data_IF_113325041014
#
_entry.id   IF_113325041014
#
_cell.length_a   1.000
_cell.length_b   1.000
_cell.length_c   1.000
_cell.angle_alpha   90.00
_cell.angle_beta   90.00
_cell.angle_gamma   90.00
#
_symmetry.space_group_name_H-M   'P 1'
#
loop_
_entity.id
_entity.type
_entity.pdbx_description
1 polymer ?
#
# COMPACT_ATOMS: atom_id res chain seq x y z
N UNK A 1 -11.75 -29.37 -0.27
CA UNK A 1 -10.73 -28.78 0.43
C UNK A 1 -9.51 -28.63 -0.80
N UNK A 2 -8.82 -27.09 -0.74
CA UNK A 2 -8.55 -26.68 -1.35
C UNK A 2 -7.07 -27.23 -0.90
N UNK A 3 -5.70 -27.30 -1.94
CA UNK A 3 -4.30 -27.54 -1.45
C UNK A 3 -3.82 -26.33 -1.58
N UNK A 4 -3.43 -25.36 -0.44
CA UNK A 4 -2.50 -24.56 -0.36
C UNK A 4 -1.50 -24.48 -1.64
N UNK A 5 -0.93 -23.95 -2.48
CA UNK A 5 0.34 -24.12 -3.18
C UNK A 5 1.01 -22.82 -2.10
N UNK A 6 2.21 -23.41 -2.24
CA UNK A 6 3.27 -22.38 -1.87
C UNK A 6 4.44 -21.85 -3.09
N UNK A 7 4.94 -21.11 -3.17
CA UNK A 7 5.59 -20.84 -4.21
C UNK A 7 7.09 -19.77 -3.96
N UNK A 8 8.15 -20.25 -3.88
CA UNK A 8 9.57 -19.06 -3.59
C UNK A 8 9.96 -18.22 -4.55
N UNK A 9 10.16 -17.49 -4.98
CA UNK A 9 11.22 -16.68 -5.94
C UNK A 9 11.67 -15.48 -5.04
N UNK A 10 13.06 -15.78 -5.42
CA UNK A 10 14.05 -14.84 -4.71
C UNK A 10 13.71 -14.55 -3.05
N UNK A 11 13.04 -13.32 -2.25
CA UNK A 11 12.69 -12.91 -1.41
C UNK A 11 11.33 -13.28 -0.98
N UNK A 12 10.75 -13.62 -2.37
CA UNK A 12 8.85 -13.72 -2.14
C UNK A 12 8.90 -14.99 -1.98
N UNK A 13 7.47 -15.55 -0.88
CA UNK A 13 6.97 -16.30 -0.90
C UNK A 13 5.52 -15.98 -1.19
N UNK A 14 5.03 -17.07 -2.06
CA UNK A 14 3.57 -16.81 -2.56
C UNK A 14 3.00 -17.71 -2.30
N UNK A 15 1.76 -18.04 -1.31
CA UNK A 15 1.08 -18.85 -0.80
C UNK A 15 -0.92 -18.26 -1.68
N UNK A 16 -1.62 -19.40 -2.07
CA UNK A 16 -2.18 -19.38 -2.92
C UNK A 16 -2.85 -20.60 -2.84
N UNK A 17 -4.29 -20.67 -3.34
CA UNK A 17 -5.35 -21.91 -3.45
C UNK A 17 -5.10 -22.53 -5.07
N UNK A 18 -4.75 -21.37 -5.65
CA UNK A 18 -4.49 -21.69 -6.88
C UNK A 18 -3.42 -20.87 -8.18
N UNK A 19 -2.25 -20.91 -7.54
CA UNK A 19 -1.52 -20.60 -8.05
C UNK A 19 -1.11 -21.37 -9.96
N UNK A 20 -1.48 -20.70 -10.83
CA UNK A 20 -0.68 -20.79 -12.40
C UNK A 20 0.54 -20.14 -13.01
N UNK A 21 1.25 -20.81 -13.43
CA UNK A 21 2.45 -20.70 -13.75
C UNK A 21 2.45 -20.97 -15.20
N UNK A 22 2.37 -19.69 -16.39
CA UNK A 22 2.99 -19.73 -17.40
C UNK A 22 4.09 -19.73 -18.14
N UNK A 23 4.47 -21.29 -18.71
CA UNK A 23 6.04 -20.90 -18.36
C UNK A 23 6.75 -20.65 -19.40
N UNK A 24 5.87 -20.22 -20.56
CA UNK A 24 6.20 -19.54 -21.81
C UNK A 24 6.32 -17.91 -21.57
N UNK A 25 5.57 -17.38 -20.62
CA UNK A 25 5.77 -15.92 -20.68
C UNK A 25 5.74 -15.42 -19.58
N UNK A 26 6.92 -16.48 -18.73
CA UNK A 26 7.06 -16.08 -17.26
C UNK A 26 6.39 -15.64 -16.48
N UNK A 27 4.82 -15.64 -16.46
CA UNK A 27 4.02 -15.02 -15.81
C UNK A 27 3.53 -15.80 -14.46
N UNK A 28 2.89 -15.58 -13.52
CA UNK A 28 2.23 -16.79 -12.03
C UNK A 28 1.21 -15.78 -12.16
N UNK A 29 -0.39 -16.26 -12.35
CA UNK A 29 -1.35 -16.16 -11.98
C UNK A 29 -1.73 -16.15 -10.74
N UNK A 30 -2.77 -15.83 -9.93
CA UNK A 30 -3.74 -16.40 -9.37
C UNK A 30 -5.04 -15.51 -9.01
N UNK A 31 -6.27 -16.09 -9.32
CA UNK A 31 -7.34 -15.70 -9.25
C UNK A 31 -8.26 -15.58 -7.63
N UNK A 32 -7.60 -16.33 -6.91
CA UNK A 32 -7.97 -15.97 -5.61
C UNK A 32 -6.96 -15.89 -4.58
N UNK A 33 -7.44 -15.11 -3.49
CA UNK A 33 -6.76 -14.42 -2.36
C UNK A 33 -5.19 -15.50 -2.55
N UNK A 34 -4.23 -14.30 -2.42
CA UNK A 34 -3.09 -14.66 -2.19
C UNK A 34 -1.86 -14.15 -1.37
N UNK A 35 -1.57 -14.59 -0.51
CA UNK A 35 -0.73 -13.95 0.55
C UNK A 35 1.03 -14.19 0.10
N UNK A 36 1.70 -12.53 -0.48
CA UNK A 36 2.85 -12.57 -1.04
C UNK A 36 3.54 -12.47 0.59
N UNK A 37 5.10 -13.07 0.79
CA UNK A 37 5.63 -12.64 2.07
C UNK A 37 7.29 -11.95 1.49
N UNK A 38 7.44 -10.70 1.46
CA UNK A 38 8.57 -10.54 1.25
C UNK A 38 9.51 -10.69 2.57
N UNK A 39 10.88 -11.51 2.65
CA UNK A 39 11.27 -11.36 3.81
C UNK A 39 12.45 -10.78 4.04
N UNK A 40 12.72 -9.95 2.79
CA UNK A 40 14.12 -8.85 2.75
C UNK A 40 13.47 -7.63 3.61
N UNK A 41 12.38 -7.12 3.19
CA UNK A 41 12.21 -5.72 3.36
C UNK A 41 10.90 -6.33 4.50
N UNK A 42 10.54 -7.37 5.25
CA UNK A 42 9.50 -7.95 6.22
C UNK A 42 8.30 -7.23 5.91
N UNK A 43 7.51 -7.41 4.35
CA UNK A 43 6.31 -7.11 3.91
C UNK A 43 5.27 -8.07 3.67
N UNK A 44 4.07 -7.38 4.14
CA UNK A 44 3.06 -8.69 3.86
C UNK A 44 2.65 -8.16 2.68
N UNK A 45 1.78 -8.95 1.82
CA UNK A 45 0.46 -8.51 0.74
C UNK A 45 -0.27 -9.24 0.87
N UNK A 46 -1.53 -8.92 0.73
CA UNK A 46 -2.60 -10.09 0.51
C UNK A 46 -3.46 -8.75 -0.65
N UNK A 47 -3.56 -9.85 -1.54
CA UNK A 47 -4.11 -9.77 -2.98
C UNK A 47 -5.06 -11.46 -3.27
N UNK A 48 -6.59 -10.14 -3.95
CA UNK A 48 -7.37 -11.00 -4.34
C UNK A 48 -7.00 -11.61 -5.93
N UNK A 49 -7.07 -10.73 -6.40
CA UNK A 49 -6.34 -11.34 -7.69
C UNK A 49 -5.10 -10.59 -7.97
N UNK A 50 -3.64 -11.53 -8.70
CA UNK A 50 -2.56 -11.12 -9.21
C UNK A 50 -2.34 -12.13 -10.31
N UNK A 51 -1.24 -10.90 -10.99
CA UNK A 51 -0.64 -11.17 -12.09
C UNK A 51 0.89 -10.86 -11.94
N UNK A 52 2.25 -12.04 -11.75
CA UNK A 52 3.70 -11.55 -11.41
C UNK A 52 4.25 -11.80 -12.94
N UNK A 53 4.61 -11.08 -13.43
CA UNK A 53 5.88 -11.03 -13.98
C UNK A 53 7.19 -11.22 -13.53
N UNK A 54 7.91 -12.55 -13.99
CA UNK A 54 8.80 -12.86 -13.24
C UNK A 54 9.98 -12.37 -13.53
N UNK A 55 10.13 -11.72 -14.83
CA UNK A 55 11.52 -11.75 -15.40
C UNK A 55 11.58 -9.32 -15.23
N UNK A 56 10.69 -9.09 -15.27
CA UNK A 56 10.35 -7.65 -14.65
C UNK A 56 10.12 -7.52 -13.44
N UNK A 57 9.83 -8.50 -12.80
CA UNK A 57 9.31 -8.39 -10.82
C UNK A 57 8.13 -6.95 -10.91
N UNK A 58 7.59 -7.48 -11.98
CA UNK A 58 6.22 -6.34 -11.64
C UNK A 58 4.55 -7.35 -11.15
N UNK A 59 4.73 -6.77 -10.39
CA UNK A 59 3.40 -7.54 -9.73
C UNK A 59 2.43 -6.23 -9.89
N UNK A 60 1.05 -6.79 -10.72
CA UNK A 60 -0.32 -6.02 -10.58
C UNK A 60 -1.54 -7.36 -10.16
N UNK A 61 -2.14 -6.17 -9.17
CA UNK A 61 -3.21 -6.91 -8.06
C UNK A 61 -4.61 -6.14 -7.97
N UNK A 62 -5.84 -6.59 -7.60
CA UNK A 62 -6.76 -6.05 -7.41
C UNK A 62 -7.21 -6.33 -5.47
N UNK A 63 -7.62 -5.38 -5.02
CA UNK A 63 -7.61 -5.33 -3.60
C UNK A 63 -6.93 -5.57 -2.62
N UNK A 64 -6.22 -5.06 -2.95
CA UNK A 64 -4.67 -5.21 -2.44
C UNK A 64 -4.14 -4.30 -0.87
N UNK A 65 -4.09 -5.83 0.03
CA UNK A 65 -3.95 -4.89 1.34
C UNK A 65 -2.17 -5.18 1.32
N UNK A 66 -1.61 -4.22 2.24
CA UNK A 66 -0.13 -4.64 2.62
C UNK A 66 0.03 -3.98 3.70
N UNK A 67 1.27 -4.54 4.30
CA UNK A 67 1.35 -4.58 5.81
C UNK A 67 2.91 -4.64 6.19
N UNK A 68 3.84 -3.30 5.55
CA UNK A 68 5.00 -3.13 6.28
C UNK A 68 5.72 -2.84 7.26
N UNK A 69 6.98 -3.76 7.55
CA UNK A 69 7.52 -4.09 8.55
C UNK A 69 6.83 -4.79 9.63
N UNK A 70 5.63 -5.40 8.79
CA UNK A 70 4.46 -6.31 10.19
C UNK A 70 4.43 -7.05 11.26
N UNK A 71 6.13 -7.55 11.34
CA UNK A 71 6.99 -8.21 12.72
C UNK A 71 6.68 -6.86 13.92
N UNK A 72 6.54 -5.27 13.65
CA UNK A 72 7.12 -4.59 14.36
C UNK A 72 5.44 -4.13 14.84
N UNK A 73 5.58 -3.91 16.12
CA UNK A 73 4.18 -3.17 16.74
C UNK A 73 3.36 -2.04 15.96
N UNK A 74 4.13 -1.30 15.15
CA UNK A 74 3.47 -0.22 14.50
C UNK A 74 4.16 -0.40 12.87
N UNK A 75 3.31 -0.42 12.05
CA UNK A 75 3.54 -0.58 11.12
C UNK A 75 2.68 0.45 10.02
N UNK A 76 3.23 0.75 8.43
CA UNK A 76 2.38 1.37 7.69
C UNK A 76 1.53 0.22 7.17
N UNK A 77 0.40 0.73 6.94
CA UNK A 77 -0.41 -0.32 6.32
C UNK A 77 -1.47 0.64 5.15
N UNK A 78 -1.39 -0.60 3.67
CA UNK A 78 -1.57 0.58 2.66
C UNK A 78 -2.84 -0.58 2.11
N UNK A 79 -4.20 0.29 1.53
CA UNK A 79 -4.94 -0.66 0.88
C UNK A 79 -5.22 -0.11 -0.68
N UNK A 80 -5.56 -0.57 -1.43
CA UNK A 80 -5.50 -0.17 -2.84
C UNK A 80 -6.82 -1.19 -4.02
N UNK A 81 -7.40 -0.01 -4.43
CA UNK A 81 -8.35 -1.54 -5.35
C UNK A 81 -7.89 -2.00 -6.13
N UNK A 82 -6.96 -1.44 -6.75
CA UNK A 82 -5.98 -2.00 -7.97
C UNK A 82 -4.18 -1.37 -8.30
N UNK A 83 -3.38 -1.98 -8.28
CA UNK A 83 -2.08 -1.32 -8.21
C UNK A 83 -1.28 -2.04 -8.89
N UNK A 84 0.11 -1.59 -9.36
CA UNK A 84 1.25 -2.10 -10.41
C UNK A 84 2.43 -1.82 -9.61
N UNK A 85 2.81 -2.56 -8.80
CA UNK A 85 4.50 -2.58 -8.00
C UNK A 85 5.59 -3.31 -9.17
N UNK A 86 6.33 -2.19 -8.89
CA UNK A 86 7.95 -2.78 -9.65
C UNK A 86 8.52 -3.10 -8.43
N UNK A 87 8.80 -4.73 -7.89
CA UNK A 87 9.70 -5.05 -7.13
C UNK A 87 10.88 -5.06 -7.02
N UNK A 88 11.66 -4.63 -7.80
CA UNK A 88 13.11 -4.03 -8.33
C UNK A 88 13.20 -3.25 -7.66
N UNK A 89 12.34 -1.84 -7.68
CA UNK A 89 13.16 -0.70 -7.32
C UNK A 89 12.16 -0.49 -6.28
N UNK A 90 11.36 -0.87 -6.04
CA UNK A 90 10.06 -0.50 -4.89
C UNK A 90 9.24 0.45 -5.25
N UNK A 91 8.70 0.73 -6.14
CA UNK A 91 7.66 1.61 -6.94
C UNK A 91 6.61 1.25 -7.02
N UNK A 92 4.73 1.99 -7.04
CA UNK A 92 4.08 1.45 -7.34
C UNK A 92 3.54 2.47 -8.09
N UNK A 93 2.57 2.10 -8.81
CA UNK A 93 0.86 3.38 -8.87
C UNK A 93 -0.26 2.33 -8.52
N UNK A 94 -1.39 3.05 -8.16
CA UNK A 94 -2.23 2.82 -7.49
C UNK A 94 -3.56 3.48 -7.76
N UNK A 95 -4.61 2.81 -7.99
CA UNK A 95 -6.04 3.57 -7.53
C UNK A 95 -7.19 3.25 -6.13
N UNK A 96 -7.65 4.20 -5.87
CA UNK A 96 -8.73 4.18 -4.82
C UNK A 96 -8.22 3.59 -3.42
N UNK A 97 -6.91 4.62 -2.71
CA UNK A 97 -5.90 4.66 -2.34
C UNK A 97 -6.48 4.89 -0.61
N UNK A 98 -6.57 3.76 0.30
CA UNK A 98 -6.30 3.98 1.91
C UNK A 98 -4.91 4.25 2.28
N UNK A 99 -4.08 4.63 2.80
CA UNK A 99 -3.19 4.68 3.51
C UNK A 99 -2.83 5.25 5.42
N UNK A 100 -2.65 4.28 5.61
CA UNK A 100 -2.49 3.93 7.27
C UNK A 100 -1.38 4.26 7.55
N UNK A 101 -0.66 5.43 7.80
CA UNK A 101 1.02 5.71 8.40
C UNK A 101 0.99 4.68 9.96
N UNK A 102 2.16 4.41 10.42
CA UNK A 102 2.78 4.56 11.76
C UNK A 102 2.40 5.14 12.75
N UNK A 103 2.24 4.95 13.91
CA UNK A 103 0.96 5.96 14.77
C UNK A 103 2.43 6.88 15.49
N UNK A 104 3.60 6.60 15.65
CA UNK A 104 4.69 7.49 15.74
C UNK A 104 5.69 8.60 14.45
N UNK A 105 4.83 8.23 13.44
CA UNK A 105 5.68 8.93 12.35
C UNK A 105 5.99 10.01 12.60
N UNK A 106 4.89 11.07 13.33
CA UNK A 106 5.56 12.27 13.71
C UNK A 106 5.35 12.86 15.34
N UNK A 107 6.45 11.90 15.52
CA UNK A 107 6.13 11.87 16.99
C UNK A 107 5.27 11.77 18.15
N UNK A 108 3.94 11.75 17.90
CA UNK A 108 2.91 11.84 18.56
C UNK A 108 2.22 10.54 17.62
N UNK A 109 2.22 8.91 18.89
CA UNK A 109 1.55 7.82 19.02
C UNK A 109 0.33 7.97 19.37
N UNK A 110 -0.34 8.42 19.72
CA UNK A 110 -2.15 9.20 20.46
C UNK A 110 -2.67 9.48 18.85
N UNK A 111 -1.74 9.80 17.69
CA UNK A 111 -2.35 10.03 16.41
C UNK A 111 -2.57 9.00 15.70
N UNK A 112 -3.63 8.79 14.66
CA UNK A 112 -3.75 8.10 13.70
C UNK A 112 -3.32 8.28 12.17
N UNK A 113 -1.91 9.16 12.10
CA UNK A 113 -2.57 9.34 10.63
C UNK A 113 -2.73 8.75 9.36
N UNK A 114 -3.24 9.38 8.19
CA UNK A 114 -3.80 8.51 7.01
C UNK A 114 -4.02 9.20 6.17
N UNK A 115 -4.01 8.75 4.61
CA UNK A 115 -4.24 9.30 3.65
C UNK A 115 -5.60 8.80 3.02
N UNK A 116 -6.22 9.37 1.93
CA UNK A 116 -6.94 8.51 1.33
C UNK A 116 -6.96 9.74 -0.11
N UNK A 117 -7.20 9.10 -1.26
CA UNK A 117 -7.26 9.56 -2.30
C UNK A 117 -7.66 8.75 -3.35
N UNK A 118 -7.69 9.54 -4.71
CA UNK A 118 -8.28 8.16 -6.15
C UNK A 118 -7.18 7.65 -6.36
N UNK A 119 -6.02 8.24 -6.34
CA UNK A 119 -4.53 7.41 -7.47
C UNK A 119 -3.54 7.93 -5.91
N UNK A 120 -2.66 6.60 -6.62
CA UNK A 120 -1.21 7.42 -5.87
C UNK A 120 -0.32 6.75 -7.01
N UNK A 121 1.21 7.34 -6.63
CA UNK A 121 2.49 6.65 -6.89
C UNK A 121 3.19 6.96 -5.76
N UNK A 122 4.00 5.78 -5.95
CA UNK A 122 5.61 6.15 -5.23
C UNK A 122 7.04 5.33 -5.46
N UNK A 123 7.88 6.32 -5.42
CA UNK A 123 9.22 6.16 -5.82
C UNK A 123 9.99 6.66 -4.85
N UNK A 124 11.04 5.75 -4.84
CA UNK A 124 12.30 6.47 -3.90
C UNK A 124 12.17 7.08 -2.46
N UNK A 125 11.15 6.84 -1.75
CA UNK A 125 10.29 7.12 -0.19
C UNK A 125 9.48 8.07 -0.69
N UNK A 126 8.72 8.60 -1.97
CA UNK A 126 8.18 9.72 -2.15
C UNK A 126 6.95 8.89 -2.90
N UNK A 127 5.88 9.62 -1.81
CA UNK A 127 4.34 8.97 -2.19
C UNK A 127 3.78 10.79 -2.95
N UNK A 128 3.48 10.35 -3.96
CA UNK A 128 2.51 11.77 -4.79
C UNK A 128 0.61 10.83 -4.73
N UNK A 129 0.14 11.96 -4.32
CA UNK A 129 -1.37 11.54 -4.03
C UNK A 129 -2.51 12.01 -4.59
N UNK A 130 -3.59 11.98 -5.52
CA UNK A 130 -4.27 12.77 -6.28
C UNK A 130 -5.49 13.05 -5.52
N UNK A 131 -6.09 14.28 -5.17
CA UNK A 131 -7.15 14.45 -4.75
C UNK A 131 -7.00 13.87 -3.88
N UNK A 132 -6.19 14.01 -2.55
CA UNK A 132 -5.97 13.50 -1.39
C UNK A 132 -6.61 14.07 0.01
N UNK A 133 -6.80 13.42 0.82
CA UNK A 133 -7.41 13.90 1.96
C UNK A 133 -6.39 13.08 2.96
N UNK A 134 -5.87 14.34 3.73
CA UNK A 134 -4.82 13.68 5.05
C UNK A 134 -5.61 13.91 6.40
N UNK A 135 -5.23 13.50 7.26
CA UNK A 135 -5.81 13.52 8.73
C UNK A 135 -4.79 12.62 9.98
N UNK A 136 -4.38 13.36 10.95
CA UNK A 136 -3.67 12.45 11.91
C UNK A 136 -4.73 11.98 13.31
N UNK A 137 -6.43 12.54 13.20
CA UNK A 137 -6.91 12.42 14.26
C UNK A 137 -7.24 10.83 14.70
N UNK A 138 -7.52 10.81 15.92
CA UNK A 138 -8.03 8.84 15.87
C UNK A 138 -8.71 8.18 15.07
N UNK A 139 -8.99 7.31 14.33
CA UNK A 139 -9.22 6.66 13.93
C UNK A 139 -11.48 6.23 14.64
N UNK A 140 -11.14 6.45 15.89
CA UNK A 140 -12.36 6.22 16.64
C UNK A 140 -13.28 7.50 16.76
N UNK A 141 -12.73 8.94 16.39
CA UNK A 141 -13.14 9.79 16.41
C UNK A 141 -14.19 9.65 14.84
N UNK A 142 -15.91 9.55 14.56
CA UNK A 142 -16.69 9.49 13.64
C UNK A 142 -16.25 10.51 12.70
N UNK A 143 -16.15 12.02 12.89
CA UNK A 143 -16.16 12.97 11.94
C UNK A 143 -14.66 13.80 12.89
N UNK A 144 -13.01 13.27 11.71
CA UNK A 144 -12.03 13.62 12.26
C UNK A 144 -12.00 15.48 12.67
N UNK A 145 -11.81 15.85 13.47
CA UNK A 145 -11.63 17.28 14.40
C UNK A 145 -10.84 18.22 12.88
N UNK A 146 -10.16 17.72 12.54
CA UNK A 146 -9.49 18.46 11.14
C UNK A 146 -9.19 17.09 10.21
N UNK A 147 -9.10 17.81 8.54
CA UNK A 147 -8.76 17.27 7.33
C UNK A 147 -7.83 18.04 6.83
N UNK A 148 -6.58 17.70 6.01
CA UNK A 148 -6.67 18.55 4.55
C UNK A 148 -6.59 17.55 3.46
N UNK A 149 -7.62 18.57 2.47
CA UNK A 149 -7.96 17.97 1.67
C UNK A 149 -7.04 18.46 0.06
N UNK A 150 -6.57 17.86 -0.31
CA UNK A 150 -5.91 18.93 -1.64
C UNK A 150 -5.61 18.02 -3.02
N UNK A 151 -5.75 18.60 -4.01
CA UNK A 151 -5.46 18.37 -5.45
C UNK A 151 -4.37 17.19 -5.27
N UNK A 152 -3.45 17.87 -4.76
CA UNK A 152 -2.03 16.33 -4.99
C UNK A 152 -1.71 16.84 -3.41
N UNK A 153 -1.01 15.66 -2.51
CA UNK A 153 -0.41 15.66 -1.53
C UNK A 153 0.92 14.77 -2.17
N UNK A 154 2.16 15.67 -1.46
CA UNK A 154 3.24 14.96 -1.65
C UNK A 154 4.16 14.46 -0.36
N UNK A 155 3.88 13.17 0.04
CA UNK A 155 4.80 12.62 1.48
C UNK A 155 6.08 12.66 0.63
N UNK A 156 6.85 12.80 1.63
CA UNK A 156 7.86 12.58 1.54
C UNK A 156 8.66 11.72 3.24
N UNK A 157 8.86 10.67 2.70
CA UNK A 157 9.48 9.77 3.95
C UNK A 157 10.30 9.54 4.65
N UNK A 158 11.28 10.56 3.45
CA UNK A 158 12.56 10.48 3.83
C UNK A 158 13.15 11.78 4.82
N UNK A 159 12.40 12.70 4.30
CA UNK A 159 12.29 14.06 5.32
C UNK A 159 11.01 14.50 5.73
N UNK A 160 10.45 13.25 5.66
CA UNK A 160 9.22 13.35 6.94
C UNK A 160 8.49 14.64 6.58
N UNK A 161 8.19 15.03 5.72
CA UNK A 161 6.91 16.01 5.13
C UNK A 161 6.08 15.56 4.64
N UNK A 162 4.95 16.50 4.71
CA UNK A 162 3.92 16.33 3.43
C UNK A 162 3.80 17.79 3.55
N UNK A 163 3.47 17.86 2.06
CA UNK A 163 3.59 18.85 0.95
C UNK A 163 2.00 18.70 -0.01
N UNK A 164 1.02 20.38 -0.05
CA UNK A 164 -0.09 20.04 -0.25
C UNK A 164 0.04 21.34 -1.39
N UNK A 165 -1.09 20.70 -2.37
CA UNK A 165 -1.21 21.69 -3.72
C UNK A 165 -2.43 22.05 -4.17
N UNK A 166 -3.14 23.23 -3.69
CA UNK A 166 -4.12 23.72 -3.82
C UNK A 166 -5.26 22.91 -2.34
N UNK A 167 -4.49 23.12 -0.91
CA UNK A 167 -5.30 22.62 -0.13
C UNK A 167 -6.30 23.78 0.33
N UNK A 168 -7.30 22.74 0.92
CA UNK A 168 -8.69 23.23 2.26
C UNK A 168 -8.38 22.41 3.24
N UNK A 169 -7.99 23.43 4.73
CA UNK A 169 -8.57 22.52 5.69
C UNK A 169 -9.94 23.34 6.10
N UNK A 170 -10.15 21.45 6.51
CA UNK A 170 -11.43 21.49 6.96
C UNK A 170 -11.48 21.16 8.61
N UNK A 171 -12.35 22.23 9.66
CA UNK A 171 -12.25 21.94 10.89
C UNK A 171 -13.49 21.77 11.30
N UNK A 172 -14.12 20.48 12.02
CA UNK A 172 -15.47 20.02 11.79
C UNK A 172 -16.43 20.04 10.82
N UNK A 173 -16.12 19.86 9.95
CA UNK A 173 -16.81 19.34 8.51
C UNK A 173 -17.45 21.04 8.38
N UNK A 174 -17.28 21.76 8.76
CA UNK A 174 -17.20 23.09 8.56
C UNK A 174 -16.43 23.93 7.06
#
# INVERSE_FOLDING_TARGET
KGKSSSLIFSNYNFKSEDIIILRNELILEANKPTVIIDKKNQTLYEIDKLSYSIEDEVLKGEKIFINTKFNQPFSDKYFFKNAIFNLKDQSYIAKDIDINLKKDIFGNKKNDPRFKGISSSSKNGVTIIDKGIFTSCKKNDKCPPWSVQANKITYDKNKKQILYDNALIKVYDI
#
